data_IF_941741319310
#
_entry.id   IF_941741319310
#
_cell.length_a   1.000
_cell.length_b   1.000
_cell.length_c   1.000
_cell.angle_alpha   90.00
_cell.angle_beta   90.00
_cell.angle_gamma   90.00
#
_symmetry.space_group_name_H-M   'P 1'
#
loop_
_entity.id
_entity.type
_entity.pdbx_description
1 polymer ?
#
# COMPACT_ATOMS: atom_id res chain seq x y z
N UNK A 1 3.25 0.06 -11.38
CA UNK A 1 2.04 0.85 -10.00
C UNK A 1 2.55 0.22 -8.20
N UNK A 2 2.81 1.43 -7.88
CA UNK A 2 3.03 1.44 -6.28
C UNK A 2 1.82 0.83 -6.00
N UNK A 3 1.77 -0.81 -5.16
CA UNK A 3 0.58 -1.04 -4.40
C UNK A 3 0.76 -1.78 -3.28
N UNK A 4 0.27 -1.16 -2.31
CA UNK A 4 0.18 -1.74 -0.73
C UNK A 4 -0.80 -2.80 -0.41
N UNK A 5 -0.65 -3.64 0.33
CA UNK A 5 -1.72 -4.87 0.24
C UNK A 5 -0.82 -5.64 1.35
N UNK A 6 -1.64 -6.34 2.33
CA UNK A 6 -1.42 -7.32 2.85
C UNK A 6 -2.02 -8.63 2.56
N UNK A 7 -2.47 -9.01 1.81
CA UNK A 7 -3.65 -10.07 1.38
C UNK A 7 -4.79 -9.97 2.03
N UNK A 8 -5.72 -10.59 1.50
CA UNK A 8 -6.95 -11.45 2.20
C UNK A 8 -6.64 -12.06 3.76
N UNK A 9 -7.53 -11.47 4.66
CA UNK A 9 -7.48 -11.88 5.68
C UNK A 9 -8.08 -12.82 5.97
N UNK A 10 -8.48 -13.65 7.03
CA UNK A 10 -9.21 -14.78 6.91
C UNK A 10 -10.82 -15.10 7.00
N UNK A 11 -11.50 -13.49 7.57
CA UNK A 11 -13.09 -13.40 6.82
C UNK A 11 -13.41 -12.91 5.74
N UNK A 12 -12.40 -12.64 4.83
CA UNK A 12 -12.89 -11.98 3.76
C UNK A 12 -13.51 -12.76 2.80
N UNK A 13 -14.69 -12.04 2.16
CA UNK A 13 -16.11 -12.49 1.34
C UNK A 13 -16.99 -13.38 2.71
N UNK A 14 -16.53 -13.02 4.20
CA UNK A 14 -17.52 -13.42 5.01
C UNK A 14 -18.29 -12.62 6.00
N UNK A 15 -19.98 -12.95 6.79
CA UNK A 15 -20.16 -12.25 7.30
C UNK A 15 -20.10 -11.41 8.79
N UNK A 16 -18.14 -11.92 8.61
CA UNK A 16 -17.77 -11.74 9.91
C UNK A 16 -16.50 -10.82 9.79
N UNK A 17 -16.43 -10.05 8.65
CA UNK A 17 -15.45 -8.86 8.07
C UNK A 17 -16.27 -7.83 8.30
N UNK A 18 -16.10 -7.36 10.02
CA UNK A 18 -16.72 -6.30 10.80
C UNK A 18 -15.61 -5.27 11.06
N UNK A 19 -16.36 -3.91 10.95
CA UNK A 19 -15.29 -3.14 11.80
C UNK A 19 -14.48 -3.31 13.19
N UNK A 20 -15.15 -4.30 14.40
CA UNK A 20 -14.85 -4.63 15.74
C UNK A 20 -13.93 -5.91 15.38
N UNK A 21 -13.24 -6.02 14.63
CA UNK A 21 -12.27 -7.21 13.83
C UNK A 21 -11.20 -6.36 12.99
N UNK A 22 -10.78 -5.25 13.08
CA UNK A 22 -10.03 -4.16 12.55
C UNK A 22 -8.95 -3.91 13.81
N UNK A 23 -7.62 -4.35 13.27
CA UNK A 23 -6.55 -4.06 14.41
C UNK A 23 -6.40 -2.60 13.78
N UNK A 24 -6.76 -1.17 15.00
CA UNK A 24 -6.59 0.03 14.18
C UNK A 24 -4.89 0.54 14.26
N UNK A 25 -4.71 -0.14 15.63
CA UNK A 25 -3.37 0.09 15.85
C UNK A 25 -2.59 -0.02 14.17
N UNK A 26 -2.38 -1.01 13.51
CA UNK A 26 -1.95 -1.11 12.84
C UNK A 26 -1.86 -0.41 11.38
N UNK A 27 -3.28 -0.66 11.35
CA UNK A 27 -3.98 0.32 10.34
C UNK A 27 -3.63 1.87 10.14
N UNK A 28 -3.26 1.84 11.27
CA UNK A 28 -2.94 3.32 11.38
C UNK A 28 -1.48 3.41 11.52
N UNK A 29 -0.38 2.78 11.34
CA UNK A 29 0.82 2.52 11.27
C UNK A 29 1.24 2.13 9.49
N UNK A 30 0.07 1.32 8.86
CA UNK A 30 0.23 1.90 7.79
C UNK A 30 -0.35 2.84 6.99
N UNK A 31 -1.34 3.73 7.58
CA UNK A 31 -1.88 4.75 6.80
C UNK A 31 -1.04 5.92 6.95
N UNK A 32 0.25 6.10 8.05
CA UNK A 32 0.87 7.14 8.24
C UNK A 32 2.26 6.70 7.55
N UNK A 33 2.51 4.76 7.29
CA UNK A 33 3.79 4.91 6.35
C UNK A 33 3.65 5.07 4.96
N UNK A 34 1.82 4.56 4.51
CA UNK A 34 1.79 5.02 3.20
C UNK A 34 2.39 6.80 2.59
N UNK A 35 1.36 7.61 3.74
CA UNK A 35 1.06 9.03 3.43
C UNK A 35 2.67 9.55 3.47
N UNK A 36 4.13 8.73 4.22
CA UNK A 36 5.64 9.51 4.51
C UNK A 36 6.00 9.01 3.44
N UNK A 37 5.83 7.69 2.74
CA UNK A 37 5.81 7.41 1.20
C UNK A 37 5.73 8.50 -0.05
N UNK A 38 4.61 8.83 -0.12
CA UNK A 38 4.10 9.41 -1.27
C UNK A 38 4.86 10.76 -0.99
N UNK A 39 4.90 11.52 0.29
CA UNK A 39 4.99 12.70 0.69
C UNK A 39 7.02 12.60 0.43
N UNK A 40 7.60 11.19 0.77
CA UNK A 40 8.98 11.89 0.39
C UNK A 40 9.44 11.39 -1.07
N UNK A 41 8.47 10.67 -1.51
CA UNK A 41 8.50 10.24 -3.22
C UNK A 41 8.18 11.87 -3.90
N UNK A 42 7.29 12.61 -3.80
CA UNK A 42 7.06 13.78 -4.34
C UNK A 42 8.33 15.11 -3.85
N UNK A 43 8.70 15.39 -2.78
CA UNK A 43 9.33 16.05 -2.54
C UNK A 43 10.93 15.83 -2.69
N UNK A 44 11.45 14.41 -3.64
CA UNK A 44 12.70 14.25 -3.86
C UNK A 44 12.99 15.20 -5.30
N UNK A 45 14.49 16.06 -5.41
CA UNK A 45 14.98 16.37 -6.46
C UNK A 45 14.60 15.40 -7.52
N UNK A 46 15.49 14.43 -7.49
CA UNK A 46 15.24 13.70 -8.64
C UNK A 46 14.15 12.21 -8.46
N UNK A 47 13.25 12.05 -9.16
CA UNK A 47 12.14 11.11 -9.71
C UNK A 47 12.49 9.80 -9.38
N UNK A 48 12.07 9.15 -8.92
CA UNK A 48 11.91 7.41 -9.07
C UNK A 48 13.00 6.61 -10.02
N UNK A 49 13.77 6.08 -10.03
CA UNK A 49 14.60 5.81 -11.09
C UNK A 49 13.61 4.91 -12.13
N UNK A 50 13.68 4.41 -13.59
CA UNK A 50 12.64 4.09 -14.14
C UNK A 50 13.26 2.55 -14.77
N UNK A 51 12.80 1.56 -14.35
CA UNK A 51 13.70 0.26 -15.26
C UNK A 51 13.96 0.50 -16.65
N UNK A 52 14.98 0.19 -17.12
CA UNK A 52 16.09 0.38 -18.28
C UNK A 52 15.35 -0.15 -19.24
N UNK A 53 15.07 -1.33 -19.17
CA UNK A 53 14.60 -2.75 -19.75
C UNK A 53 13.29 -3.14 -19.45
N UNK A 54 12.31 -2.00 -18.54
CA UNK A 54 10.86 -2.42 -19.33
C UNK A 54 10.05 -2.32 -20.57
N UNK A 55 9.27 -3.61 -20.72
CA UNK A 55 8.74 -3.49 -21.88
C UNK A 55 7.72 -3.92 -21.26
N UNK A 56 6.59 -2.94 -21.65
CA UNK A 56 4.98 -3.87 -21.46
C UNK A 56 4.86 -4.50 -22.45
N UNK A 57 4.19 -5.93 -21.73
CA UNK A 57 3.96 -6.71 -22.81
C UNK A 57 2.74 -7.00 -23.05
N UNK A 58 2.11 -6.86 -24.47
CA UNK A 58 1.05 -7.13 -25.49
C UNK A 58 -0.18 -8.18 -25.41
#
# INVERSE_FOLDING_TARGET
ALSYTSLLHPDYHTPRDERERIDYPKLTNMARWMYLTGWAVANRQNPPARDKDFKLER
#
